data_IF_990601314772
#
_entry.id   IF_990601314772
#
_cell.length_a   1.000
_cell.length_b   1.000
_cell.length_c   1.000
_cell.angle_alpha   90.00
_cell.angle_beta   90.00
_cell.angle_gamma   90.00
#
_symmetry.space_group_name_H-M   'P 1'
#
loop_
_entity.id
_entity.type
_entity.pdbx_description
1 polymer ?
#
# COMPACT_ATOMS: atom_id res chain seq x y z
N UNK A 1 -37.50 -13.16 -3.63
CA UNK A 1 -36.36 -14.09 -3.28
C UNK A 1 -34.76 -13.80 -2.95
N UNK A 2 -34.57 -13.47 -4.47
CA UNK A 2 -32.98 -12.45 -4.69
C UNK A 2 -32.55 -11.46 -4.08
N UNK A 3 -33.83 -10.57 -2.96
CA UNK A 3 -33.27 -9.37 -2.32
C UNK A 3 -32.10 -9.90 -1.00
N UNK A 4 -32.68 -11.01 -0.17
CA UNK A 4 -32.55 -11.37 1.03
C UNK A 4 -31.44 -11.97 0.53
N UNK A 5 -30.94 -12.94 -0.28
CA UNK A 5 -29.86 -13.47 -0.74
C UNK A 5 -28.59 -12.33 -0.93
N UNK A 6 -29.31 -11.29 -1.51
CA UNK A 6 -27.80 -10.18 -2.13
C UNK A 6 -27.45 -9.42 -0.27
N UNK A 7 -28.93 -9.18 0.30
CA UNK A 7 -28.41 -8.68 1.46
C UNK A 7 -27.73 -9.75 2.71
N UNK A 8 -27.65 -10.96 2.76
CA UNK A 8 -27.42 -11.32 3.57
C UNK A 8 -25.40 -11.54 2.78
N UNK A 9 -26.12 -12.06 1.41
CA UNK A 9 -24.03 -11.86 0.71
C UNK A 9 -22.99 -10.54 0.74
N UNK A 10 -24.06 -9.41 0.83
CA UNK A 10 -23.34 -8.41 1.09
C UNK A 10 -22.87 -7.66 2.35
N UNK A 11 -23.81 -8.19 3.34
CA UNK A 11 -23.10 -8.54 5.33
C UNK A 11 -22.25 -9.14 5.55
N UNK A 12 -22.38 -10.68 4.81
CA UNK A 12 -20.89 -11.81 5.40
C UNK A 12 -19.41 -11.27 4.47
N UNK A 13 -20.01 -10.66 3.28
CA UNK A 13 -18.52 -10.10 2.30
C UNK A 13 -17.64 -8.55 2.72
N UNK A 14 -18.81 -7.91 3.12
CA UNK A 14 -18.20 -6.66 2.97
C UNK A 14 -18.24 -5.83 4.38
N UNK A 15 -18.50 -6.54 6.01
CA UNK A 15 -18.03 -6.25 6.82
C UNK A 15 -17.38 -7.28 7.71
N UNK A 16 -17.19 -8.45 7.48
CA UNK A 16 -16.68 -9.42 8.12
C UNK A 16 -15.01 -9.27 8.23
N UNK A 17 -14.69 -8.89 9.28
CA UNK A 17 -13.52 -9.28 9.93
C UNK A 17 -12.47 -10.60 9.68
N UNK A 18 -13.56 -11.24 9.25
CA UNK A 18 -13.01 -13.20 9.20
C UNK A 18 -12.58 -12.96 7.43
N UNK A 19 -13.03 -12.56 6.69
CA UNK A 19 -12.67 -12.46 5.37
C UNK A 19 -11.78 -11.76 5.09
N UNK A 20 -11.18 -10.56 5.34
CA UNK A 20 -9.81 -9.85 5.93
C UNK A 20 -8.93 -10.83 5.71
N UNK A 21 -8.95 -11.52 7.49
CA UNK A 21 -7.83 -12.56 7.59
C UNK A 21 -7.72 -13.89 6.15
N UNK A 22 -8.73 -14.35 5.90
CA UNK A 22 -9.02 -14.97 5.01
C UNK A 22 -7.94 -14.73 3.79
N UNK A 23 -8.89 -13.49 3.25
CA UNK A 23 -7.78 -13.10 1.58
C UNK A 23 -6.31 -12.50 2.32
N UNK A 24 -6.24 -12.11 3.48
CA UNK A 24 -4.72 -11.75 3.47
C UNK A 24 -3.93 -13.18 3.77
N UNK A 25 -4.52 -14.10 4.23
CA UNK A 25 -3.58 -15.51 4.04
C UNK A 25 -3.44 -15.93 3.06
N UNK A 26 -4.15 -15.58 1.93
CA UNK A 26 -4.79 -16.15 0.96
C UNK A 26 -3.21 -15.39 0.13
N UNK A 27 -3.16 -13.76 0.57
CA UNK A 27 -2.33 -13.03 -0.80
C UNK A 27 -0.84 -13.44 -0.16
N UNK A 28 -0.80 -13.89 1.11
CA UNK A 28 0.71 -14.67 1.77
C UNK A 28 1.03 -15.86 0.89
N UNK A 29 -0.10 -16.65 1.00
CA UNK A 29 0.49 -17.82 0.13
C UNK A 29 0.66 -17.66 -1.54
N UNK A 30 -0.16 -16.97 -1.63
CA UNK A 30 0.28 -16.70 -3.62
C UNK A 30 1.25 -16.07 -4.04
N UNK A 31 1.86 -15.02 -2.98
CA UNK A 31 3.55 -14.51 -3.31
C UNK A 31 4.31 -15.16 -2.65
N UNK A 32 3.84 -16.07 -1.76
CA UNK A 32 5.34 -16.85 -1.55
C UNK A 32 5.52 -17.89 -2.54
N UNK A 33 4.12 -18.96 -3.32
CA UNK A 33 4.07 -19.35 -4.36
C UNK A 33 4.94 -18.98 -5.06
N UNK A 34 4.07 -17.51 -5.39
CA UNK A 34 5.23 -16.97 -6.99
C UNK A 34 6.41 -16.69 -6.30
N UNK A 35 6.88 -16.91 -5.76
CA UNK A 35 8.58 -16.67 -4.99
C UNK A 35 9.73 -18.04 -5.30
N UNK A 36 8.57 -18.53 -5.27
CA UNK A 36 9.43 -20.57 -5.20
C UNK A 36 9.43 -20.78 -6.44
N UNK A 37 8.45 -20.11 -7.67
CA UNK A 37 8.49 -20.68 -8.90
C UNK A 37 9.33 -19.99 -9.51
N UNK A 38 9.45 -18.58 -9.58
CA UNK A 38 9.55 -17.32 -10.45
C UNK A 38 11.09 -17.05 -9.82
N UNK A 39 11.07 -17.15 -8.49
CA UNK A 39 12.04 -16.06 -8.12
C UNK A 39 11.66 -14.35 -8.26
N UNK A 40 12.60 -13.54 -7.93
CA UNK A 40 12.24 -12.14 -7.94
C UNK A 40 13.29 -12.01 -9.04
N UNK A 41 11.99 -10.85 -9.81
CA UNK A 41 12.10 -10.33 -11.05
C UNK A 41 13.77 -9.31 -10.81
N UNK A 42 14.34 -9.92 -12.15
CA UNK A 42 15.48 -8.61 -12.43
C UNK A 42 14.77 -7.07 -12.78
N UNK A 43 14.71 -6.28 -11.90
CA UNK A 43 14.32 -5.30 -12.86
C UNK A 43 15.20 -4.66 -11.85
N UNK A 44 16.11 -3.85 -12.78
CA UNK A 44 17.15 -2.61 -12.74
C UNK A 44 16.15 -1.35 -12.35
N UNK A 45 16.16 -1.07 -11.24
CA UNK A 45 16.01 0.38 -10.62
C UNK A 45 16.58 1.72 -11.47
N UNK A 46 15.33 2.41 -12.72
CA UNK A 46 16.17 3.07 -12.84
C UNK A 46 16.87 4.41 -12.50
N UNK A 47 18.16 4.89 -12.69
CA UNK A 47 18.94 5.75 -11.78
C UNK A 47 18.98 6.99 -11.17
N UNK A 48 17.76 7.09 -11.16
CA UNK A 48 16.92 8.70 -10.58
C UNK A 48 16.68 8.43 -9.24
N UNK A 49 17.17 7.76 -8.28
CA UNK A 49 17.21 7.90 -7.07
C UNK A 49 18.42 8.09 -6.26
N UNK A 50 18.80 8.90 -5.57
CA UNK A 50 19.57 9.51 -4.39
C UNK A 50 19.96 8.60 -3.72
N UNK A 51 18.81 8.09 -3.12
CA UNK A 51 18.92 6.94 -1.55
C UNK A 51 19.05 5.26 -1.88
N UNK A 52 18.39 5.20 -2.99
CA UNK A 52 17.94 4.05 -3.35
C UNK A 52 19.05 2.86 -3.86
N UNK A 53 20.06 3.45 -4.48
CA UNK A 53 20.98 2.21 -4.55
C UNK A 53 21.76 1.51 -3.69
N UNK A 54 21.81 2.42 -2.76
CA UNK A 54 22.58 1.66 -1.24
C UNK A 54 21.92 0.65 -0.76
N UNK A 55 20.47 1.19 -0.93
CA UNK A 55 19.45 0.01 -0.13
C UNK A 55 19.52 -1.10 -0.99
N UNK A 56 19.23 -1.01 -2.14
CA UNK A 56 19.42 -2.11 -3.44
C UNK A 56 20.46 -2.72 -3.57
N UNK A 57 21.69 -2.84 -3.00
CA UNK A 57 22.32 -3.30 -2.51
C UNK A 57 22.38 -4.39 -1.99
N UNK A 58 22.08 -4.21 -0.84
CA UNK A 58 21.74 -4.81 0.15
C UNK A 58 20.40 -5.81 0.28
N UNK A 59 19.67 -5.62 -0.53
CA UNK A 59 18.58 -6.30 -0.86
C UNK A 59 18.51 -7.18 -2.73
N UNK A 60 19.86 -6.99 -3.23
CA UNK A 60 20.40 -8.12 -3.63
C UNK A 60 21.23 -8.89 -3.36
N UNK A 61 21.74 -9.01 -2.14
CA UNK A 61 22.44 -9.95 -1.13
C UNK A 61 21.26 -10.71 -0.72
N UNK A 62 20.59 -10.28 0.02
CA UNK A 62 19.39 -10.94 0.86
C UNK A 62 17.62 -11.25 0.11
N UNK A 63 17.71 -11.97 -1.11
CA UNK A 63 16.36 -12.12 -2.08
C UNK A 63 15.06 -12.55 -0.50
N UNK A 64 14.98 -12.77 0.42
CA UNK A 64 14.18 -13.28 1.34
C UNK A 64 13.59 -11.68 2.01
N UNK A 65 14.73 -11.02 1.95
CA UNK A 65 14.22 -9.27 2.76
C UNK A 65 13.55 -8.73 2.04
N UNK A 66 14.09 -8.62 0.71
CA UNK A 66 13.55 -8.26 -0.32
C UNK A 66 11.97 -8.62 -0.64
N UNK A 67 11.63 -9.84 -0.75
CA UNK A 67 10.82 -10.04 -0.57
C UNK A 67 10.06 -9.72 0.52
N UNK A 68 10.60 -10.20 1.80
CA UNK A 68 9.31 -9.79 3.18
C UNK A 68 9.04 -8.43 2.89
N UNK A 69 10.29 -7.12 2.68
CA UNK A 69 10.01 -5.92 2.90
C UNK A 69 8.70 -5.43 1.52
N UNK A 70 8.79 -5.97 0.23
CA UNK A 70 7.93 -6.01 -0.63
C UNK A 70 6.75 -6.36 0.11
N UNK A 71 6.14 -7.79 0.67
CA UNK A 71 5.39 -7.87 0.85
C UNK A 71 4.48 -7.15 2.25
N UNK A 72 5.55 -6.44 2.86
CA UNK A 72 5.19 -5.63 4.14
C UNK A 72 4.61 -4.68 3.88
N UNK A 73 5.38 -3.66 2.63
CA UNK A 73 4.71 -2.70 2.48
C UNK A 73 3.70 -2.43 1.46
N UNK A 74 3.04 -3.49 0.67
CA UNK A 74 1.71 -3.79 -0.11
C UNK A 74 0.99 -3.86 1.37
N UNK A 75 1.15 -4.34 2.25
CA UNK A 75 -0.05 -4.67 3.16
C UNK A 75 0.03 -3.34 3.67
N UNK A 76 0.91 -2.54 4.25
CA UNK A 76 0.95 -1.00 4.72
C UNK A 76 -0.12 -0.19 3.91
N UNK A 77 0.51 -0.22 2.39
CA UNK A 77 -0.32 0.63 1.39
C UNK A 77 -1.87 -0.02 1.56
N UNK A 78 -1.69 -0.95 1.63
CA UNK A 78 -3.40 -1.53 1.71
C UNK A 78 -4.04 -1.13 3.35
N UNK A 79 -3.33 -1.10 4.11
CA UNK A 79 -4.02 -0.27 5.26
C UNK A 79 -3.79 1.43 5.55
N UNK A 80 -3.09 2.40 4.90
CA UNK A 80 -3.22 3.38 4.59
C UNK A 80 -4.43 3.57 3.85
N UNK A 81 -4.52 3.02 2.43
CA UNK A 81 -5.96 3.30 2.13
C UNK A 81 -6.93 3.27 2.53
N UNK A 82 -7.23 1.69 3.32
CA UNK A 82 -8.44 1.62 4.44
C UNK A 82 -8.90 2.33 5.54
N UNK A 83 -7.72 3.13 6.06
CA UNK A 83 -8.23 4.02 6.92
C UNK A 83 -7.96 5.06 6.62
N UNK A 84 -7.67 5.55 5.24
CA UNK A 84 -7.74 7.13 4.77
C UNK A 84 -9.00 7.24 4.67
N UNK A 85 -9.90 5.60 4.55
CA UNK A 85 -11.52 5.94 3.70
C UNK A 85 -12.26 5.71 5.13
N UNK A 86 -11.69 5.36 6.61
CA UNK A 86 -12.64 5.22 7.29
C UNK A 86 -12.58 6.40 8.30
N UNK A 87 -11.50 6.64 8.08
CA UNK A 87 -11.32 8.33 8.75
C UNK A 87 -12.20 9.71 8.16
N UNK A 88 -11.70 9.65 6.77
CA UNK A 88 -12.07 10.57 5.95
C UNK A 88 -13.66 10.61 5.17
N UNK A 89 -14.09 9.46 5.16
CA UNK A 89 -15.51 8.93 4.23
C UNK A 89 -15.02 8.87 2.79
N UNK A 90 -13.91 8.77 2.10
CA UNK A 90 -13.60 8.88 0.82
C UNK A 90 -14.55 8.05 0.02
N UNK A 91 -14.96 7.18 0.66
CA UNK A 91 -16.12 6.05 -0.50
C UNK A 91 -17.25 6.10 0.70
N UNK A 92 -18.79 6.67 0.12
CA UNK A 92 -19.30 6.95 1.24
C UNK A 92 -20.21 5.68 1.87
N UNK A 93 -19.57 4.56 1.19
CA UNK A 93 -20.24 2.97 2.03
C UNK A 93 -18.88 2.89 2.88
N UNK A 94 -19.31 2.01 4.25
CA UNK A 94 -18.24 1.73 5.34
C UNK A 94 -18.14 0.49 4.47
N UNK A 95 -17.02 -0.25 3.72
CA UNK A 95 -17.08 -1.24 3.52
C UNK A 95 -15.47 -1.61 3.33
N UNK A 96 -15.07 -2.63 3.79
CA UNK A 96 -13.44 -2.98 3.85
C UNK A 96 -12.87 -3.73 2.56
N UNK A 97 -13.38 -3.31 1.10
CA UNK A 97 -12.77 -3.02 -0.11
C UNK A 97 -11.92 -2.39 -0.12
N UNK A 98 -11.25 -1.49 0.10
CA UNK A 98 -10.51 -0.32 0.27
C UNK A 98 -8.94 -1.17 0.71
N UNK A 99 -9.32 -2.42 1.42
CA UNK A 99 -7.96 -3.12 1.76
C UNK A 99 -8.00 -4.01 0.89
N UNK A 100 -8.99 -4.70 0.55
CA UNK A 100 -8.50 -6.19 -0.96
C UNK A 100 -8.09 -5.40 -1.71
N UNK A 101 -8.42 -4.35 -2.46
CA UNK A 101 -8.61 -4.27 -3.87
C UNK A 101 -7.13 -3.67 -4.03
N UNK A 102 -6.06 -3.15 -3.23
CA UNK A 102 -4.63 -2.72 -3.58
C UNK A 102 -4.24 -4.20 -2.84
N UNK A 103 -4.11 -5.06 -2.00
CA UNK A 103 -3.66 -6.22 -1.48
C UNK A 103 -3.87 -6.93 -2.94
N UNK A 104 -4.98 -7.59 -3.46
CA UNK A 104 -5.03 -8.66 -4.64
C UNK A 104 -4.47 -7.87 -5.70
N UNK A 105 -4.57 -6.31 -6.35
CA UNK A 105 -3.91 -6.01 -7.40
C UNK A 105 -2.04 -6.09 -7.75
N UNK A 106 -1.66 -5.40 -6.38
CA UNK A 106 -0.33 -5.66 -6.25
C UNK A 106 0.10 -7.39 -6.03
N UNK A 107 -0.77 -8.14 -5.64
CA UNK A 107 -0.25 -9.37 -5.81
C UNK A 107 -0.70 -10.52 -6.85
N UNK A 108 -1.07 -9.79 -8.59
CA UNK A 108 -1.08 -10.96 -9.69
C UNK A 108 0.34 -10.76 -9.99
N UNK A 109 0.91 -9.13 -10.56
CA UNK A 109 2.01 -9.84 -11.22
C UNK A 109 3.37 -9.73 -10.36
N UNK A 110 4.28 -10.64 -10.51
CA UNK A 110 5.31 -10.86 -10.03
C UNK A 110 6.55 -9.69 -9.87
N UNK A 111 6.57 -8.94 -10.34
CA UNK A 111 6.87 -7.83 -10.64
C UNK A 111 6.63 -7.01 -9.28
N UNK A 112 5.96 -7.33 -8.95
CA UNK A 112 5.28 -6.21 -7.61
C UNK A 112 5.76 -7.37 -6.46
N UNK A 113 6.72 -8.43 -6.51
CA UNK A 113 7.38 -9.19 -5.64
C UNK A 113 8.51 -8.45 -4.44
N UNK A 114 9.16 -7.84 -5.66
CA UNK A 114 10.76 -7.12 -5.28
C UNK A 114 10.45 -5.88 -4.71
N UNK A 115 10.83 -5.78 -3.84
CA UNK A 115 10.87 -4.41 -3.19
C UNK A 115 11.83 -3.15 -4.11
N UNK A 116 11.27 -2.59 -4.23
CA UNK A 116 11.28 -0.79 -5.20
C UNK A 116 11.08 0.27 -4.59
N UNK A 117 11.69 1.42 -4.96
CA UNK A 117 11.70 2.39 -4.06
C UNK A 117 10.14 3.31 -4.35
N UNK A 118 9.42 2.74 -5.33
CA UNK A 118 7.90 3.45 -5.44
C UNK A 118 7.10 2.75 -4.26
N UNK A 119 7.02 1.63 -3.83
CA UNK A 119 6.56 1.52 -2.53
C UNK A 119 6.75 2.02 -1.20
N UNK A 120 7.81 2.65 -1.23
CA UNK A 120 8.69 3.96 0.13
C UNK A 120 7.49 5.30 -0.41
N UNK A 121 7.70 5.68 -2.03
CA UNK A 121 7.16 6.52 -2.60
C UNK A 121 5.96 7.10 -2.19
N UNK A 122 4.88 5.75 -2.17
CA UNK A 122 3.72 5.43 -2.40
C UNK A 122 3.13 5.78 -1.12
N UNK A 123 3.69 5.09 0.45
CA UNK A 123 3.75 5.20 1.32
C UNK A 123 3.25 6.59 2.11
N UNK A 124 4.53 6.92 1.88
CA UNK A 124 4.88 8.65 2.05
C UNK A 124 3.58 9.71 1.55
N UNK A 125 3.54 9.44 0.21
CA UNK A 125 2.35 10.18 -0.56
C UNK A 125 1.08 9.94 0.15
N UNK A 126 0.49 8.59 0.39
CA UNK A 126 -0.46 8.34 1.26
C UNK A 126 -0.42 8.75 2.61
N UNK A 127 0.75 8.49 3.34
CA UNK A 127 0.43 8.75 4.52
C UNK A 127 0.87 10.56 4.72
N UNK A 128 1.07 11.32 3.59
CA UNK A 128 0.75 12.43 3.24
C UNK A 128 -0.72 13.31 3.39
N UNK A 129 -1.23 12.35 2.87
CA UNK A 129 -2.90 12.98 2.95
C UNK A 129 -3.74 12.89 4.12
N UNK A 130 -2.97 12.50 5.08
CA UNK A 130 -3.24 12.62 6.58
C UNK A 130 -3.45 13.77 6.88
N UNK A 131 -2.14 14.69 7.01
CA UNK A 131 -2.35 15.75 7.27
C UNK A 131 -3.00 16.65 6.52
N UNK A 132 -3.27 16.40 5.14
CA UNK A 132 -3.72 17.68 4.36
C UNK A 132 -5.74 17.21 4.43
N UNK A 133 -5.87 16.22 4.32
CA UNK A 133 -7.54 15.74 4.66
C UNK A 133 -7.60 16.77 6.15
N UNK A 134 -6.65 16.28 7.37
CA UNK A 134 -7.08 16.96 8.69
C UNK A 134 -6.99 18.29 8.57
N UNK A 135 -5.88 19.25 7.64
CA UNK A 135 -6.48 20.59 7.83
C UNK A 135 -7.58 21.19 6.99
N UNK A 136 -8.08 20.28 6.13
CA UNK A 136 -9.45 20.84 5.68
C UNK A 136 -10.40 20.55 7.13
N UNK A 137 -10.52 20.05 8.17
CA UNK A 137 -10.96 19.86 9.06
C UNK A 137 -11.12 21.11 10.66
N UNK A 138 -9.54 21.08 10.30
CA UNK A 138 -9.08 21.79 11.59
C UNK A 138 -8.44 23.43 11.16
N UNK A 139 -9.34 24.58 11.00
CA UNK A 139 -9.27 25.77 10.29
C UNK A 139 -7.63 26.24 11.36
N UNK A 140 -6.65 26.57 11.05
CA UNK A 140 -5.83 27.37 11.58
C UNK A 140 -4.53 26.71 12.23
N UNK A 141 -4.01 25.41 11.53
CA UNK A 141 -2.94 23.90 12.07
C UNK A 141 -2.12 24.46 10.84
N UNK A 142 -1.36 25.69 10.70
CA UNK A 142 0.24 25.92 9.73
C UNK A 142 0.91 24.07 10.33
N UNK A 143 0.40 23.42 11.37
CA UNK A 143 1.39 22.34 11.93
C UNK A 143 0.98 20.63 10.76
N UNK A 144 -0.16 20.80 10.10
CA UNK A 144 -0.35 19.80 8.92
C UNK A 144 0.35 20.50 7.78
N UNK A 145 0.06 21.95 7.42
CA UNK A 145 1.12 22.11 5.84
C UNK A 145 2.40 21.70 5.99
N UNK A 146 3.37 22.00 7.11
CA UNK A 146 4.59 21.60 7.33
C UNK A 146 4.16 20.03 7.27
N UNK A 147 3.67 19.10 7.98
CA UNK A 147 3.78 17.58 8.30
C UNK A 147 3.59 17.20 6.66
N UNK A 148 2.63 18.05 5.61
CA UNK A 148 2.33 17.20 4.24
C UNK A 148 3.89 17.57 3.67
N UNK A 149 4.07 18.59 3.75
CA UNK A 149 5.18 19.00 3.18
C UNK A 149 6.25 18.55 3.33
N UNK A 150 6.63 18.32 4.35
CA UNK A 150 8.08 17.30 4.90
C UNK A 150 7.49 15.96 5.05
N UNK A 151 6.14 15.23 4.71
CA UNK A 151 5.80 13.75 4.24
C UNK A 151 6.40 13.74 2.60
N UNK A 152 5.72 14.93 1.94
CA UNK A 152 6.13 14.94 0.35
C UNK A 152 7.16 14.91 -0.02
N UNK A 153 8.38 15.56 0.54
CA UNK A 153 9.52 15.53 0.21
C UNK A 153 10.38 14.60 0.69
N UNK A 154 10.70 13.77 1.55
CA UNK A 154 10.68 12.54 1.65
C UNK A 154 10.25 11.62 0.57
N UNK A 155 9.12 11.80 0.26
CA UNK A 155 8.77 11.09 -0.67
C UNK A 155 9.56 10.93 -2.05
N UNK A 156 9.87 12.35 -2.67
CA UNK A 156 10.17 13.21 -3.12
C UNK A 156 11.65 12.48 -3.37
N UNK A 157 12.51 12.61 -2.04
CA UNK A 157 13.78 11.35 -2.24
C UNK A 157 13.89 9.94 -2.13
N UNK A 158 12.69 9.42 -2.30
CA UNK A 158 12.81 8.24 -3.23
C UNK A 158 12.26 8.29 -4.45
N UNK A 159 11.19 9.04 -5.11
CA UNK A 159 10.54 8.93 -5.92
C UNK A 159 10.69 10.48 -6.53
N UNK A 160 11.47 11.17 -7.86
CA UNK A 160 11.64 12.14 -8.32
C UNK A 160 9.96 12.92 -8.70
N UNK A 161 9.66 11.56 -9.42
CA UNK A 161 7.94 12.00 -10.00
C UNK A 161 6.94 12.54 -8.83
N UNK A 162 6.93 11.90 -7.47
CA UNK A 162 6.41 12.35 -6.87
C UNK A 162 6.14 13.75 -6.19
N UNK A 163 7.09 14.75 -6.79
CA UNK A 163 7.65 16.04 -6.57
C UNK A 163 6.87 16.69 -7.63
N UNK A 164 6.72 16.27 -8.99
CA UNK A 164 5.98 16.85 -10.42
C UNK A 164 4.34 16.49 -10.16
#
# INVERSE_FOLDING_TARGET
>A
MNTLLVRNFKSYFVESRFISLVVSIAVIVLRFLMFLRKGLPDIESSGTNFVWPYIETYFRQYPLVSFLSGTLSVFIISYLISELNVRYGVIRMRTTMPFYVPLVLFSIHPFFLKMTPDYLGIIFILGSLFPLLASYQYHHSHKYAFQFGALLAIAGAFQIYALL
#
